data_IF_528282570637
#
_entry.id   IF_528282570637
#
_cell.length_a   1.000
_cell.length_b   1.000
_cell.length_c   1.000
_cell.angle_alpha   90.00
_cell.angle_beta   90.00
_cell.angle_gamma   90.00
#
_symmetry.space_group_name_H-M   'P 1'
#
loop_
_entity.id
_entity.type
_entity.pdbx_description
1 polymer ?
#
# COMPACT_ATOMS: atom_id res chain seq x y z
N UNK A 1 0.91 -106.51 63.52
CA UNK A 1 1.23 -105.08 64.48
C UNK A 1 1.74 -104.26 62.55
N UNK A 2 0.85 -102.87 62.55
CA UNK A 2 0.68 -102.27 61.54
C UNK A 2 1.61 -100.81 61.43
N UNK A 3 2.41 -100.77 61.14
CA UNK A 3 3.65 -99.46 61.11
C UNK A 3 3.14 -98.56 59.88
N UNK A 4 2.52 -97.59 60.98
CA UNK A 4 2.31 -95.95 60.38
C UNK A 4 3.33 -95.51 59.86
N UNK A 5 3.12 -94.80 58.81
CA UNK A 5 4.49 -94.21 57.86
C UNK A 5 4.16 -92.64 57.99
N UNK A 6 4.97 -91.82 59.08
CA UNK A 6 4.52 -90.33 58.96
C UNK A 6 4.43 -89.75 57.79
N UNK A 7 3.24 -88.38 57.50
CA UNK A 7 3.46 -87.81 56.35
C UNK A 7 4.51 -86.70 55.81
N UNK A 8 5.21 -86.97 54.60
CA UNK A 8 6.18 -86.54 54.13
C UNK A 8 6.19 -84.61 53.82
N UNK A 9 6.77 -84.03 54.83
CA UNK A 9 6.17 -82.28 54.85
C UNK A 9 6.66 -81.74 53.54
N UNK A 10 5.95 -81.08 53.06
CA UNK A 10 6.14 -80.50 51.82
C UNK A 10 7.71 -79.58 51.87
N UNK A 11 8.59 -79.05 50.64
CA UNK A 11 9.57 -78.40 50.69
C UNK A 11 9.18 -77.46 51.02
N UNK A 12 9.31 -76.13 51.67
CA UNK A 12 9.47 -75.17 52.03
C UNK A 12 10.54 -73.95 50.87
N UNK A 13 10.24 -73.23 49.69
CA UNK A 13 10.92 -72.62 49.18
C UNK A 13 12.19 -71.88 49.73
N UNK A 14 13.02 -71.86 49.33
CA UNK A 14 14.81 -71.52 50.11
C UNK A 14 14.53 -69.89 50.16
N UNK A 15 14.36 -69.73 51.10
CA UNK A 15 14.29 -68.05 51.33
C UNK A 15 15.13 -67.00 49.85
N UNK A 16 16.22 -67.77 49.64
CA UNK A 16 16.96 -67.03 48.35
C UNK A 16 15.61 -66.63 47.56
N UNK A 17 14.67 -66.84 46.97
CA UNK A 17 13.85 -67.39 45.83
C UNK A 17 13.60 -66.20 45.86
N UNK A 18 12.40 -65.82 47.33
CA UNK A 18 11.78 -64.70 47.88
C UNK A 18 12.39 -63.76 47.44
N UNK A 19 13.58 -63.60 48.23
CA UNK A 19 14.26 -62.05 48.25
C UNK A 19 14.87 -61.91 46.45
N UNK A 20 15.03 -62.94 45.95
CA UNK A 20 15.35 -62.58 44.20
C UNK A 20 14.14 -61.69 43.95
N UNK A 21 12.93 -62.52 43.98
CA UNK A 21 11.62 -62.42 43.49
C UNK A 21 10.91 -60.49 44.02
N UNK A 22 11.27 -60.30 45.39
CA UNK A 22 10.88 -59.07 45.56
C UNK A 22 11.90 -58.52 45.30
N UNK A 23 13.52 -58.55 45.12
CA UNK A 23 14.13 -57.05 44.22
C UNK A 23 13.73 -56.94 42.71
N UNK A 24 13.25 -58.04 42.25
CA UNK A 24 12.57 -57.89 40.49
C UNK A 24 11.30 -56.99 40.37
N UNK A 25 10.28 -57.24 41.52
CA UNK A 25 9.08 -56.93 42.24
C UNK A 25 9.61 -55.41 42.29
N UNK A 26 10.26 -54.75 43.11
CA UNK A 26 10.81 -53.21 43.33
C UNK A 26 11.27 -52.87 42.26
N UNK A 27 11.96 -53.30 41.69
CA UNK A 27 12.82 -52.89 40.43
C UNK A 27 11.28 -52.39 39.28
N UNK A 28 10.54 -53.36 38.83
CA UNK A 28 9.58 -53.25 38.23
C UNK A 28 8.46 -52.10 38.98
N UNK A 29 8.31 -52.11 39.77
CA UNK A 29 7.87 -51.40 40.90
C UNK A 29 7.79 -49.84 40.74
N UNK A 30 9.49 -49.21 40.62
CA UNK A 30 10.06 -48.48 40.00
C UNK A 30 10.64 -48.00 38.94
N UNK A 31 10.47 -49.24 37.99
CA UNK A 31 9.92 -48.74 36.22
C UNK A 31 8.44 -48.01 36.22
N UNK A 32 7.96 -48.80 36.76
CA UNK A 32 6.15 -48.48 36.17
C UNK A 32 5.84 -47.44 36.61
N UNK A 33 6.46 -46.52 38.12
CA UNK A 33 6.57 -44.92 38.91
C UNK A 33 7.13 -44.44 37.97
N UNK A 34 8.70 -44.27 37.20
CA UNK A 34 9.07 -43.53 36.54
C UNK A 34 8.17 -43.45 35.06
N UNK A 35 7.82 -44.09 34.60
CA UNK A 35 7.03 -44.24 33.14
C UNK A 35 5.66 -43.58 33.45
N UNK A 36 4.50 -43.93 34.92
CA UNK A 36 4.17 -43.04 35.09
C UNK A 36 4.44 -41.07 35.45
N UNK A 37 5.44 -40.94 36.14
CA UNK A 37 5.68 -39.83 36.03
C UNK A 37 5.86 -39.02 35.12
N UNK A 38 7.25 -39.85 34.24
CA UNK A 38 7.59 -38.76 32.63
C UNK A 38 6.42 -38.93 32.01
N UNK A 39 4.92 -40.02 31.56
CA UNK A 39 3.99 -39.96 31.28
C UNK A 39 2.68 -39.05 31.75
N UNK A 40 2.97 -38.65 32.98
CA UNK A 40 1.84 -37.81 33.74
C UNK A 40 2.70 -36.29 33.22
N UNK A 41 3.89 -36.20 33.81
CA UNK A 41 4.44 -35.08 32.98
C UNK A 41 4.34 -34.77 31.63
N UNK A 42 4.79 -35.88 30.53
CA UNK A 42 4.67 -35.41 29.33
C UNK A 42 3.22 -34.68 28.90
N UNK A 43 2.30 -35.45 29.60
CA UNK A 43 0.89 -35.34 29.00
C UNK A 43 0.64 -33.79 29.97
N UNK A 44 0.83 -33.48 31.06
CA UNK A 44 0.47 -32.08 31.23
C UNK A 44 1.45 -31.08 30.67
N UNK A 45 2.57 -31.46 30.20
CA UNK A 45 3.50 -30.50 29.16
C UNK A 45 3.15 -30.35 27.99
N UNK A 46 2.15 -31.49 27.34
CA UNK A 46 1.47 -31.51 25.88
C UNK A 46 0.03 -30.53 26.54
N UNK A 47 -0.37 -30.55 27.32
CA UNK A 47 -1.46 -29.90 28.19
C UNK A 47 -1.50 -28.18 28.09
N UNK A 48 -0.12 -27.98 28.40
CA UNK A 48 0.01 -26.92 28.98
C UNK A 48 0.13 -25.87 27.45
N UNK A 49 1.19 -26.96 26.24
CA UNK A 49 1.74 -26.48 25.00
C UNK A 49 0.37 -26.30 24.06
N UNK A 50 -0.75 -26.81 24.43
CA UNK A 50 -1.87 -26.82 23.38
C UNK A 50 -3.09 -26.20 24.23
N UNK A 51 -2.52 -25.17 24.98
CA UNK A 51 -3.57 -23.89 25.34
C UNK A 51 -3.97 -22.85 24.57
N UNK A 52 -4.92 -22.64 23.84
CA UNK A 52 -5.69 -21.28 23.06
C UNK A 52 -5.07 -20.07 23.94
N UNK A 53 -4.47 -19.84 22.96
CA UNK A 53 -3.65 -17.94 23.01
C UNK A 53 -4.62 -17.19 22.62
N UNK A 54 -4.88 -16.21 23.00
CA UNK A 54 -5.52 -14.41 22.64
C UNK A 54 -4.57 -13.50 22.48
N UNK A 55 -4.18 -13.28 21.46
CA UNK A 55 -3.24 -11.91 20.86
C UNK A 55 -4.18 -10.91 21.04
N UNK A 56 -3.29 -9.78 21.94
CA UNK A 56 -3.45 -8.62 22.05
C UNK A 56 -2.55 -7.45 21.49
N UNK A 57 -2.80 -6.98 20.26
CA UNK A 57 -2.67 -5.62 19.86
C UNK A 57 -3.12 -4.19 20.05
N UNK A 58 -1.44 -3.84 20.95
CA UNK A 58 -1.72 -2.69 21.20
C UNK A 58 -2.65 -2.58 22.78
N UNK A 59 -3.16 -3.71 23.69
CA UNK A 59 -3.85 -4.08 24.81
C UNK A 59 -5.07 -4.20 24.58
N UNK A 60 -5.42 -4.61 22.95
CA UNK A 60 -7.20 -4.72 22.59
C UNK A 60 -6.85 -6.39 22.26
N UNK A 61 -7.86 -7.18 22.98
CA UNK A 61 -7.88 -8.29 22.00
C UNK A 61 -8.41 -8.45 20.47
N UNK A 62 -7.56 -9.22 19.44
CA UNK A 62 -7.71 -9.26 18.62
C UNK A 62 -8.28 -10.60 17.67
N UNK A 63 -7.31 -11.62 18.27
CA UNK A 63 -7.76 -12.72 17.94
C UNK A 63 -6.87 -14.00 19.19
N UNK A 64 -7.86 -15.36 18.95
CA UNK A 64 -7.49 -16.23 19.82
C UNK A 64 -6.96 -17.50 18.81
N UNK A 65 -6.03 -18.16 19.49
CA UNK A 65 -5.86 -19.14 18.33
C UNK A 65 -5.30 -20.68 19.31
N UNK A 66 -5.05 -21.57 18.74
CA UNK A 66 -4.87 -22.75 18.79
C UNK A 66 -3.86 -23.11 20.06
N UNK A 67 -2.88 -22.49 20.26
CA UNK A 67 -1.75 -21.77 21.35
C UNK A 67 -0.47 -21.24 20.66
N UNK A 68 0.59 -20.69 21.22
CA UNK A 68 1.42 -19.74 21.07
C UNK A 68 2.47 -19.99 19.97
N UNK A 69 2.74 -21.37 19.24
CA UNK A 69 3.61 -21.35 18.72
C UNK A 69 2.58 -21.24 17.29
N UNK A 70 1.28 -21.32 17.22
CA UNK A 70 -0.05 -20.57 16.14
C UNK A 70 -0.09 -19.49 16.27
N UNK A 71 -0.10 -18.73 17.52
CA UNK A 71 0.17 -17.36 17.31
C UNK A 71 1.50 -16.62 16.71
N UNK A 72 2.59 -17.04 16.96
CA UNK A 72 3.56 -16.26 16.03
C UNK A 72 3.61 -16.88 14.80
N UNK A 73 3.42 -17.80 14.53
CA UNK A 73 3.09 -18.27 13.04
C UNK A 73 2.34 -17.18 12.48
N UNK A 74 0.46 -16.97 12.68
CA UNK A 74 -0.18 -16.43 12.11
C UNK A 74 -0.17 -15.10 12.40
N UNK A 75 0.66 -14.46 13.65
CA UNK A 75 1.00 -12.89 13.70
C UNK A 75 2.19 -12.62 12.10
N UNK A 76 3.22 -13.29 12.19
CA UNK A 76 3.98 -13.60 11.03
C UNK A 76 4.06 -13.53 9.68
N UNK A 77 2.58 -14.43 9.24
CA UNK A 77 1.96 -13.95 8.46
C UNK A 77 1.44 -13.39 8.21
N UNK A 78 0.24 -12.43 8.79
CA UNK A 78 -0.05 -11.19 8.99
C UNK A 78 0.85 -10.16 8.81
N UNK A 79 1.61 -10.32 9.23
CA UNK A 79 3.04 -9.01 9.26
C UNK A 79 3.61 -9.04 8.16
N UNK A 80 3.29 -10.27 7.42
CA UNK A 80 4.14 -10.52 5.62
C UNK A 80 3.14 -10.28 4.79
N UNK A 81 1.77 -10.27 4.91
CA UNK A 81 0.54 -10.27 4.33
C UNK A 81 0.28 -9.01 4.01
N UNK A 82 0.01 -8.03 5.28
CA UNK A 82 0.06 -6.84 5.50
C UNK A 82 1.51 -5.83 4.28
N UNK A 83 2.42 -6.03 4.65
CA UNK A 83 3.24 -5.77 4.61
C UNK A 83 4.04 -5.48 3.07
N UNK A 84 3.51 -6.67 2.31
CA UNK A 84 3.87 -7.37 1.06
C UNK A 84 5.31 -8.03 1.10
N UNK A 85 5.59 -8.99 0.17
CA UNK A 85 6.55 -9.60 -0.29
C UNK A 85 7.80 -8.74 -0.93
N UNK A 86 7.48 -7.56 -1.70
CA UNK A 86 8.22 -6.56 -1.89
C UNK A 86 9.14 -5.92 -0.81
N UNK A 87 8.85 -5.80 0.41
CA UNK A 87 9.26 -5.06 1.50
C UNK A 87 9.89 -6.31 2.57
N UNK A 88 9.66 -7.40 1.96
CA UNK A 88 9.95 -8.74 3.37
C UNK A 88 11.26 -8.95 3.41
N UNK A 89 12.29 -7.74 2.96
CA UNK A 89 13.78 -7.96 3.27
C UNK A 89 14.11 -7.49 4.27
N UNK A 90 13.70 -6.67 5.18
CA UNK A 90 13.79 -6.39 6.70
C UNK A 90 12.34 -6.46 7.32
N UNK A 91 12.62 -6.43 8.63
CA UNK A 91 11.86 -6.47 9.89
C UNK A 91 11.44 -5.44 9.89
N UNK A 92 9.40 -5.44 9.66
CA UNK A 92 8.50 -4.17 9.50
C UNK A 92 9.32 -3.78 11.13
N UNK A 93 8.62 -2.77 11.72
CA UNK A 93 8.42 -2.07 13.14
C UNK A 93 7.14 -2.28 13.37
N UNK A 94 6.92 -2.36 14.52
CA UNK A 94 5.80 -1.96 15.19
C UNK A 94 5.83 -1.45 15.92
N UNK A 95 4.32 -0.61 15.46
CA UNK A 95 4.17 0.73 16.66
C UNK A 95 3.34 0.47 17.53
N UNK A 96 2.62 -0.71 18.27
CA UNK A 96 1.89 -1.45 19.06
C UNK A 96 2.30 -2.58 19.49
N UNK A 97 2.52 -2.44 21.00
CA UNK A 97 3.07 -3.98 21.63
C UNK A 97 1.95 -4.90 21.24
N UNK A 98 2.43 -5.99 21.28
CA UNK A 98 1.90 -7.70 20.93
C UNK A 98 2.55 -8.09 21.92
N UNK A 99 1.23 -8.77 22.81
CA UNK A 99 0.86 -9.64 23.74
C UNK A 99 -0.03 -10.88 23.66
N UNK A 100 0.69 -11.91 24.26
CA UNK A 100 -0.17 -13.54 23.94
C UNK A 100 -0.39 -13.59 25.39
N UNK A 101 -1.92 -13.88 25.66
CA UNK A 101 -2.16 -14.13 27.10
C UNK A 101 -2.72 -15.36 26.82
N UNK A 102 -2.93 -16.15 27.91
CA UNK A 102 -3.97 -17.62 27.71
C UNK A 102 -5.16 -17.04 27.77
N UNK A 103 -5.89 -17.65 26.86
CA UNK A 103 -7.15 -17.21 26.58
C UNK A 103 -8.34 -17.69 27.53
N UNK A 104 -9.24 -17.40 28.25
CA UNK A 104 -10.74 -17.50 29.33
C UNK A 104 -11.06 -19.05 28.82
N UNK A 105 -11.39 -19.47 30.13
CA UNK A 105 -12.13 -20.64 29.25
C UNK A 105 -13.41 -20.48 28.64
N UNK A 106 -13.49 -21.30 27.70
CA UNK A 106 -14.87 -21.34 26.62
C UNK A 106 -14.79 -20.19 26.05
N UNK A 107 -13.80 -19.70 25.37
CA UNK A 107 -13.46 -18.84 24.12
C UNK A 107 -13.05 -19.52 23.34
N UNK A 108 -13.87 -19.80 22.15
CA UNK A 108 -13.58 -20.69 20.77
C UNK A 108 -12.15 -19.64 20.58
N UNK A 109 -11.21 -20.58 19.34
CA UNK A 109 -10.38 -20.22 18.47
C UNK A 109 -10.79 -19.96 17.68
N UNK A 110 -10.05 -18.73 16.85
CA UNK A 110 -10.25 -18.45 15.88
C UNK A 110 -9.74 -19.30 14.62
N UNK A 111 -10.15 -19.84 13.32
CA UNK A 111 -9.58 -20.21 12.22
C UNK A 111 -8.37 -19.15 11.95
N UNK A 112 -7.00 -20.26 11.58
CA UNK A 112 -5.97 -19.03 11.15
C UNK A 112 -6.15 -18.33 9.89
N UNK A 113 -7.17 -18.62 8.98
CA UNK A 113 -7.01 -17.51 7.98
C UNK A 113 -8.02 -16.15 8.63
N UNK A 114 -8.89 -16.45 9.61
CA UNK A 114 -9.84 -15.22 10.45
C UNK A 114 -8.64 -14.38 11.31
N UNK A 115 -7.87 -15.13 11.76
CA UNK A 115 -7.60 -14.66 12.97
C UNK A 115 -5.66 -13.94 11.83
N UNK A 116 -5.29 -14.39 10.99
CA UNK A 116 -4.55 -13.67 10.15
C UNK A 116 -5.24 -12.09 9.90
N UNK A 117 -6.68 -12.51 9.29
CA UNK A 117 -7.18 -11.26 8.21
C UNK A 117 -7.54 -10.36 9.67
N UNK A 118 -7.64 -10.90 11.26
CA UNK A 118 -8.35 -9.66 12.05
C UNK A 118 -6.98 -9.17 12.68
N UNK A 119 -5.81 -9.72 12.45
CA UNK A 119 -4.64 -9.11 12.76
C UNK A 119 -3.82 -8.15 11.82
N UNK A 120 -4.00 -8.40 10.69
CA UNK A 120 -4.03 -7.35 9.41
C UNK A 120 -4.33 -6.16 9.38
N UNK A 121 -5.85 -6.13 9.74
CA UNK A 121 -6.32 -5.15 10.33
C UNK A 121 -5.90 -4.10 11.37
N UNK A 122 -5.89 -4.27 12.83
CA UNK A 122 -5.36 -4.21 13.79
C UNK A 122 -4.05 -4.10 13.60
N UNK A 123 -2.95 -4.58 13.14
CA UNK A 123 -1.57 -3.82 12.89
C UNK A 123 -0.88 -2.73 12.26
N UNK A 124 -0.67 -1.88 13.01
CA UNK A 124 -0.18 -0.96 12.68
C UNK A 124 1.83 -0.94 12.42
N UNK A 125 2.28 -1.16 11.07
CA UNK A 125 3.39 -1.40 10.68
C UNK A 125 4.13 -0.66 10.15
N UNK A 126 5.08 0.02 10.23
CA UNK A 126 6.36 0.63 9.02
C UNK A 126 7.53 -0.13 8.86
N UNK A 127 7.80 -0.27 7.44
CA UNK A 127 8.62 -0.81 6.27
C UNK A 127 9.71 0.67 6.12
N UNK A 128 11.58 0.13 6.28
CA UNK A 128 11.91 0.40 5.63
C UNK A 128 11.79 0.98 4.18
N UNK A 129 11.95 1.62 3.33
CA UNK A 129 11.98 1.89 2.21
C UNK A 129 12.41 3.22 1.56
N UNK A 130 12.94 3.46 0.52
CA UNK A 130 12.85 4.56 -0.76
C UNK A 130 11.70 5.39 -1.18
N UNK A 131 12.25 6.46 -0.13
CA UNK A 131 11.17 7.71 -0.39
C UNK A 131 11.41 8.59 -0.89
N UNK A 132 10.26 9.09 -2.14
CA UNK A 132 10.32 10.23 -3.25
C UNK A 132 9.98 11.02 -1.95
N UNK A 133 10.50 12.51 -1.75
CA UNK A 133 10.87 13.59 -1.54
C UNK A 133 10.66 14.61 -1.90
N UNK A 134 9.36 15.40 -2.18
CA UNK A 134 8.90 16.51 -2.84
C UNK A 134 8.85 18.29 -1.96
N UNK A 135 10.39 18.77 -2.48
CA UNK A 135 10.08 19.77 -1.86
C UNK A 135 10.40 19.88 -0.08
N UNK A 136 11.00 18.82 -0.21
CA UNK A 136 11.52 18.37 1.68
C UNK A 136 10.37 17.63 2.44
N UNK A 137 9.20 17.11 1.84
CA UNK A 137 8.19 16.85 2.56
C UNK A 137 7.99 15.14 1.41
N UNK A 138 8.40 14.41 2.33
CA UNK A 138 7.53 12.53 1.71
C UNK A 138 6.44 12.87 1.38
N UNK A 139 6.48 12.17 0.46
CA UNK A 139 5.37 11.15 -0.24
C UNK A 139 5.04 9.88 -0.37
N UNK A 140 5.62 9.35 -1.28
CA UNK A 140 5.46 7.83 -1.20
C UNK A 140 6.95 6.67 -1.05
N UNK A 141 6.91 5.69 -0.43
CA UNK A 141 7.89 5.03 -0.45
C UNK A 141 7.82 3.64 -0.94
N UNK A 142 8.88 3.18 -1.84
CA UNK A 142 9.21 2.34 -2.42
C UNK A 142 10.29 1.53 -2.10
N UNK A 143 10.22 0.08 -2.38
CA UNK A 143 11.64 -1.06 -1.73
C UNK A 143 12.57 -0.22 -1.91
N UNK A 144 13.08 -0.08 -3.10
CA UNK A 144 14.88 0.36 -3.62
C UNK A 144 14.37 2.01 -4.76
N UNK A 145 15.55 1.96 -4.54
CA UNK A 145 15.63 3.67 -4.94
C UNK A 145 15.48 3.81 -6.41
N UNK A 146 16.10 1.86 -7.02
CA UNK A 146 15.76 2.40 -8.88
C UNK A 146 14.47 1.96 -9.33
N UNK A 147 13.23 1.22 -8.31
CA UNK A 147 11.71 1.55 -8.16
C UNK A 147 11.30 2.93 -7.75
N UNK A 148 11.97 3.76 -7.22
CA UNK A 148 11.20 4.80 -6.70
C UNK A 148 11.83 5.97 -8.08
N UNK A 149 12.97 5.95 -8.67
CA UNK A 149 13.26 6.85 -9.99
C UNK A 149 12.83 6.05 -11.15
N UNK A 150 12.19 4.76 -11.33
CA UNK A 150 11.57 4.67 -12.88
C UNK A 150 10.16 5.12 -12.64
N UNK A 151 9.30 5.11 -10.81
CA UNK A 151 8.17 6.43 -10.59
C UNK A 151 8.71 7.67 -11.49
N UNK A 152 9.76 8.12 -11.09
CA UNK A 152 9.45 9.52 -11.28
C UNK A 152 9.48 9.82 -12.99
N UNK A 153 10.14 8.83 -13.52
CA UNK A 153 10.45 8.81 -14.88
C UNK A 153 8.78 8.50 -15.78
N UNK A 154 8.09 7.21 -14.98
CA UNK A 154 7.01 7.00 -15.68
C UNK A 154 5.84 8.03 -15.54
N UNK A 155 5.58 9.00 -14.34
CA UNK A 155 5.36 10.70 -14.19
C UNK A 155 5.69 11.39 -15.17
N UNK A 156 7.13 11.54 -15.60
CA UNK A 156 7.22 11.96 -16.63
C UNK A 156 6.73 11.62 -17.99
N UNK A 157 7.04 10.53 -18.02
CA UNK A 157 6.45 10.04 -19.67
C UNK A 157 4.51 10.19 -19.37
N UNK A 158 4.27 9.74 -18.12
CA UNK A 158 2.37 10.05 -18.57
C UNK A 158 2.36 11.64 -18.79
N UNK A 159 3.26 12.81 -18.50
CA UNK A 159 2.49 14.15 -19.10
C UNK A 159 3.19 14.37 -20.13
N UNK A 160 3.97 13.36 -20.81
CA UNK A 160 4.69 13.97 -22.61
C UNK A 160 3.65 13.15 -23.28
N UNK A 161 3.31 12.29 -22.87
CA UNK A 161 1.84 11.36 -23.40
C UNK A 161 0.91 12.12 -23.67
N UNK A 162 0.44 13.49 -22.74
CA UNK A 162 -1.42 14.05 -22.64
C UNK A 162 -1.30 15.03 -23.91
N UNK A 163 -2.36 15.23 -24.38
CA UNK A 163 -2.75 15.53 -25.14
C UNK A 163 -2.70 17.23 -25.28
N UNK A 164 -2.10 18.08 -26.29
CA UNK A 164 -1.83 17.39 -27.32
C UNK A 164 -1.12 16.62 -27.85
N UNK A 165 -1.18 15.85 -28.97
CA UNK A 165 -0.17 14.95 -29.54
C UNK A 165 0.92 15.98 -30.27
N UNK A 166 1.99 16.04 -30.04
CA UNK A 166 3.25 16.20 -30.83
C UNK A 166 4.62 16.30 -30.44
N UNK A 167 5.49 16.27 -31.28
CA UNK A 167 7.21 15.71 -30.83
C UNK A 167 7.28 16.78 -29.77
N UNK A 168 8.31 16.30 -28.64
CA UNK A 168 8.37 16.58 -27.52
C UNK A 168 9.69 16.93 -27.87
N UNK A 169 9.81 18.11 -27.22
CA UNK A 169 11.16 19.34 -27.28
C UNK A 169 12.33 18.81 -26.34
N UNK A 170 13.17 18.17 -26.12
CA UNK A 170 14.15 18.13 -24.91
C UNK A 170 13.56 17.24 -23.96
N UNK A 171 13.82 16.90 -22.47
CA UNK A 171 13.70 15.92 -21.96
C UNK A 171 12.50 16.61 -20.72
N UNK A 172 11.14 15.86 -20.47
CA UNK A 172 10.41 16.46 -19.51
C UNK A 172 11.36 16.54 -18.39
N UNK A 173 10.44 17.71 -17.51
CA UNK A 173 11.26 17.89 -16.28
C UNK A 173 10.51 18.13 -14.99
N UNK A 174 10.54 17.72 -13.87
CA UNK A 174 9.92 18.08 -12.75
C UNK A 174 10.07 19.44 -12.23
N UNK A 175 9.31 20.30 -11.95
CA UNK A 175 9.83 21.34 -11.26
C UNK A 175 9.91 21.77 -10.28
N UNK A 176 9.48 20.51 -9.10
CA UNK A 176 9.71 20.77 -7.90
C UNK A 176 11.33 19.92 -7.64
N UNK A 177 11.65 20.26 -6.84
CA UNK A 177 12.82 20.08 -5.80
C UNK A 177 12.67 17.92 -5.41
N UNK A 178 13.20 17.14 -6.17
CA UNK A 178 12.94 16.14 -5.47
C UNK A 178 13.92 15.55 -5.18
N UNK A 179 14.24 14.45 -3.97
CA UNK A 179 15.11 13.34 -3.41
C UNK A 179 14.43 12.09 -3.25
N UNK A 180 15.18 10.90 -3.57
CA UNK A 180 15.16 9.74 -2.85
C UNK A 180 15.62 10.22 -2.14
N UNK A 181 14.94 9.35 -0.53
CA UNK A 181 15.60 9.13 1.15
C UNK A 181 15.31 8.11 1.67
N UNK A 182 16.35 7.17 2.00
CA UNK A 182 16.30 5.80 2.48
C UNK A 182 14.80 6.81 4.07
N UNK A 183 13.90 5.51 4.78
CA UNK A 183 13.30 5.96 5.63
C UNK A 183 12.63 4.99 5.76
N UNK A 184 12.37 4.86 7.14
CA UNK A 184 10.81 4.41 7.37
C UNK A 184 9.94 4.94 7.63
N UNK A 185 8.65 4.06 7.09
CA UNK A 185 7.34 5.06 6.78
C UNK A 185 5.79 3.92 6.99
N UNK A 186 4.69 4.33 7.57
CA UNK A 186 3.55 3.77 7.34
C UNK A 186 3.44 2.65 6.10
N UNK A 187 2.82 1.38 6.68
CA UNK A 187 2.70 0.89 5.35
C UNK A 187 1.63 0.95 4.20
N UNK A 188 0.57 2.07 4.52
CA UNK A 188 -0.70 3.00 3.65
C UNK A 188 -0.05 3.63 2.98
N UNK A 189 1.53 4.15 2.68
CA UNK A 189 2.24 4.97 2.11
C UNK A 189 3.19 4.39 1.28
N UNK A 190 3.46 2.92 1.91
CA UNK A 190 4.33 1.88 0.38
C UNK A 190 3.57 1.45 -0.59
N UNK A 191 4.71 1.43 -1.82
CA UNK A 191 3.87 0.46 -2.84
C UNK A 191 4.74 -0.18 -3.47
N UNK A 192 4.51 -1.08 -3.58
CA UNK A 192 5.55 -2.68 -4.44
C UNK A 192 5.92 -2.01 -5.55
N UNK A 193 5.64 -1.43 -6.22
CA UNK A 193 6.00 -0.85 -7.86
C UNK A 193 5.69 0.31 -8.51
N UNK A 194 6.55 0.61 -9.66
CA UNK A 194 6.33 2.14 -9.78
C UNK A 194 4.80 2.54 -10.18
N UNK A 195 4.44 1.27 -11.12
CA UNK A 195 3.14 1.44 -11.82
C UNK A 195 1.83 1.59 -10.63
N UNK A 196 2.06 0.91 -9.66
CA UNK A 196 0.88 1.29 -8.51
C UNK A 196 1.17 2.78 -7.57
N UNK A 197 3.01 3.27 -7.83
CA UNK A 197 2.78 4.12 -7.09
C UNK A 197 2.98 6.07 -7.59
N UNK A 198 2.95 5.75 -9.18
CA UNK A 198 3.02 6.85 -10.27
C UNK A 198 1.76 7.35 -10.43
N UNK A 199 0.76 6.70 -10.23
CA UNK A 199 -0.82 7.36 -10.08
C UNK A 199 -1.03 8.65 -8.41
N UNK A 200 -0.36 8.24 -7.47
CA UNK A 200 0.03 9.13 -6.89
C UNK A 200 0.06 10.47 -6.83
N UNK A 201 1.38 10.43 -8.07
CA UNK A 201 1.62 12.25 -8.34
C UNK A 201 0.98 12.74 -9.86
N UNK A 202 -0.13 11.81 -10.47
CA UNK A 202 -1.08 12.49 -11.76
C UNK A 202 -2.65 12.38 -11.71
N UNK A 203 -2.95 11.83 -10.24
CA UNK A 203 -4.58 11.61 -9.71
C UNK A 203 -4.09 13.30 -8.14
N UNK A 204 -5.01 13.97 -8.45
CA UNK A 204 -5.22 14.72 -7.73
C UNK A 204 -5.44 14.11 -6.22
N UNK A 205 -5.45 14.88 -5.11
CA UNK A 205 -5.81 13.90 -4.29
C UNK A 205 -7.24 14.54 -3.62
N UNK A 206 -8.20 13.16 -3.14
CA UNK A 206 -9.63 13.49 -2.85
C UNK A 206 -10.07 14.71 -2.80
N UNK A 207 -10.76 15.63 -3.63
CA UNK A 207 -11.17 16.72 -3.75
C UNK A 207 -12.55 16.70 -2.36
N UNK A 208 -12.64 18.25 -1.72
CA UNK A 208 -13.58 18.09 -0.91
C UNK A 208 -15.18 18.14 -1.78
N UNK A 209 -15.71 17.92 -1.27
CA UNK A 209 -16.94 17.46 -2.63
C UNK A 209 -18.35 18.31 -2.07
N UNK A 210 -18.52 18.61 -2.64
CA UNK A 210 -19.85 19.61 -1.82
C UNK A 210 -21.31 19.07 -2.32
N UNK A 211 -22.41 18.71 -1.64
CA UNK A 211 -23.83 17.94 -2.29
C UNK A 211 -24.66 18.98 -2.36
N UNK A 212 -25.05 19.63 -4.00
CA UNK A 212 -25.74 20.77 -4.21
C UNK A 212 -27.32 20.46 -3.68
N UNK A 213 -27.23 21.32 -2.94
CA UNK A 213 -29.19 22.09 -2.02
C UNK A 213 -29.88 22.30 -3.14
N UNK A 214 -31.00 22.63 -2.47
CA UNK A 214 -32.10 23.53 -3.14
C UNK A 214 -31.83 24.70 -3.46
N UNK A 215 -31.73 25.27 -4.33
CA UNK A 215 -31.35 26.85 -4.72
C UNK A 215 -30.27 27.19 -4.49
N UNK A 216 -29.30 26.09 -4.55
CA UNK A 216 -27.53 26.27 -5.56
C UNK A 216 -27.75 26.48 -7.08
N UNK A 217 -26.48 27.64 -7.07
CA UNK A 217 -26.20 27.39 -8.39
C UNK A 217 -24.66 27.25 -8.53
N UNK A 218 -23.89 26.90 -9.58
CA UNK A 218 -22.28 26.70 -9.39
C UNK A 218 -21.80 27.63 -9.16
N UNK A 219 -21.89 28.75 -9.27
CA UNK A 219 -21.34 30.46 -9.07
C UNK A 219 -21.70 30.05 -7.70
N UNK A 220 -22.61 30.12 -7.05
CA UNK A 220 -22.32 30.36 -5.83
C UNK A 220 -21.84 29.33 -4.64
N UNK A 221 -22.18 27.86 -5.16
CA UNK A 221 -21.21 27.18 -4.57
C UNK A 221 -19.48 27.32 -4.60
N UNK A 222 -19.08 27.41 -6.03
CA UNK A 222 -17.99 28.33 -6.40
C UNK A 222 -17.42 29.16 -5.17
N UNK A 223 -18.21 30.34 -5.07
CA UNK A 223 -17.72 31.12 -4.19
C UNK A 223 -17.80 31.15 -2.71
N UNK A 224 -19.14 30.07 -2.06
CA UNK A 224 -18.91 29.82 -0.71
C UNK A 224 -17.79 28.96 -0.29
N UNK A 225 -17.02 28.66 -1.54
CA UNK A 225 -16.08 27.11 -1.30
C UNK A 225 -14.59 27.87 -1.76
N UNK A 226 -14.71 29.34 -1.78
CA UNK A 226 -13.49 30.23 -2.29
C UNK A 226 -12.75 29.70 -3.36
N UNK A 227 -13.44 29.36 -3.95
CA UNK A 227 -12.79 29.01 -5.45
C UNK A 227 -13.28 29.78 -6.84
N UNK A 228 -12.71 30.10 -7.58
CA UNK A 228 -12.81 30.60 -9.04
C UNK A 228 -13.70 29.48 -9.50
N UNK A 229 -14.92 30.32 -10.45
CA UNK A 229 -15.53 29.77 -11.31
C UNK A 229 -15.00 29.04 -12.54
N UNK A 230 -13.76 29.43 -12.93
CA UNK A 230 -12.89 28.69 -13.77
C UNK A 230 -12.30 27.72 -13.45
N UNK A 231 -11.50 27.36 -11.59
CA UNK A 231 -11.21 26.23 -11.60
C UNK A 231 -12.42 25.10 -10.77
N UNK A 232 -13.36 25.51 -10.70
CA UNK A 232 -14.53 24.71 -10.30
C UNK A 232 -15.27 24.03 -11.52
N UNK A 233 -14.97 24.76 -12.67
CA UNK A 233 -15.46 24.17 -14.17
C UNK A 233 -14.30 23.03 -13.93
N UNK A 234 -12.85 23.05 -14.01
CA UNK A 234 -11.81 22.40 -14.13
C UNK A 234 -11.78 21.62 -13.20
N UNK A 235 -11.92 21.29 -12.29
CA UNK A 235 -12.66 20.65 -11.04
C UNK A 235 -13.77 19.43 -11.34
N UNK A 236 -14.12 19.85 -11.92
CA UNK A 236 -15.62 19.22 -12.75
C UNK A 236 -15.65 18.99 -13.83
N UNK A 237 -15.15 18.05 -14.46
CA UNK A 237 -15.09 17.73 -15.81
C UNK A 237 -15.90 17.01 -16.67
N UNK A 238 -16.95 17.46 -17.44
CA UNK A 238 -17.84 16.86 -18.23
C UNK A 238 -18.71 16.88 -17.39
N UNK A 239 -19.52 18.18 -16.64
CA UNK A 239 -20.80 17.68 -15.57
C UNK A 239 -20.85 19.33 -16.20
N UNK A 240 -22.41 19.66 -16.64
CA UNK A 240 -22.62 21.17 -16.80
C UNK A 240 -23.08 21.71 -15.51
N UNK A 241 -22.16 22.66 -14.97
CA UNK A 241 -22.37 23.43 -13.79
C UNK A 241 -23.42 24.34 -13.93
N UNK A 242 -24.45 24.60 -15.04
CA UNK A 242 -25.55 25.37 -15.18
C UNK A 242 -26.18 24.96 -14.73
N UNK A 243 -26.63 23.30 -14.71
CA UNK A 243 -27.71 22.47 -14.70
C UNK A 243 -27.69 21.51 -13.93
N UNK A 244 -26.99 22.01 -12.35
CA UNK A 244 -26.72 21.53 -10.96
C UNK A 244 -28.25 21.05 -10.68
N UNK A 245 -28.67 19.98 -10.15
CA UNK A 245 -29.88 19.90 -9.26
C UNK A 245 -29.61 18.90 -7.81
N UNK A 246 -30.41 18.95 -7.03
CA UNK A 246 -30.43 18.76 -5.03
C UNK A 246 -29.84 17.35 -4.96
N UNK A 247 -28.86 17.05 -4.34
CA UNK A 247 -28.01 15.65 -4.31
C UNK A 247 -27.20 15.52 -5.26
N UNK A 248 -27.01 16.49 -6.22
CA UNK A 248 -25.95 16.19 -7.45
C UNK A 248 -24.42 16.71 -5.97
N UNK A 249 -23.15 15.81 -6.72
CA UNK A 249 -22.00 15.84 -6.04
C UNK A 249 -20.94 16.49 -7.20
N UNK A 250 -20.64 17.80 -6.51
CA UNK A 250 -19.60 18.81 -7.30
C UNK A 250 -18.10 18.57 -6.24
N UNK A 251 -17.19 18.98 -6.53
CA UNK A 251 -16.04 19.02 -6.47
C UNK A 251 -15.41 20.65 -5.91
N UNK A 252 -15.45 21.00 -4.91
CA UNK A 252 -15.40 22.41 -4.01
C UNK A 252 -13.79 22.89 -3.73
N UNK A 253 -12.66 21.56 -4.22
CA UNK A 253 -11.31 22.62 -4.04
C UNK A 253 -10.55 21.79 -5.20
N UNK A 254 -9.73 22.05 -5.94
CA UNK A 254 -8.54 21.86 -6.80
C UNK A 254 -7.54 21.42 -5.81
N UNK A 255 -7.10 20.31 -4.91
CA UNK A 255 -5.65 20.74 -4.24
C UNK A 255 -4.65 19.89 -6.13
N UNK A 256 -3.59 20.80 -5.73
CA UNK A 256 -3.03 20.84 -6.73
C UNK A 256 -1.92 19.54 -6.82
N UNK A 257 -1.68 18.92 -7.89
CA UNK A 257 -0.71 17.77 -7.89
C UNK A 257 0.66 18.42 -7.21
N UNK A 258 1.11 16.91 -6.48
CA UNK A 258 2.34 17.16 -5.83
C UNK A 258 3.57 17.50 -6.15
N UNK A 259 3.55 17.24 -7.95
CA UNK A 259 4.23 17.34 -8.65
C UNK A 259 3.72 18.51 -9.98
N UNK A 260 4.72 18.76 -10.34
CA UNK A 260 4.40 19.78 -11.93
C UNK A 260 5.91 19.36 -12.75
N UNK A 261 5.30 18.67 -13.71
CA UNK A 261 5.43 18.18 -15.08
C UNK A 261 5.68 19.37 -16.14
N UNK A 262 7.07 20.06 -16.28
CA UNK A 262 7.35 20.79 -17.80
C UNK A 262 7.38 19.72 -18.71
N UNK A 263 6.52 20.49 -19.76
CA UNK A 263 6.63 19.30 -21.37
C UNK A 263 6.67 20.46 -22.40
N UNK A 264 8.02 20.18 -22.96
CA UNK A 264 8.04 21.15 -24.35
C UNK A 264 7.53 20.15 -25.89
N UNK A 265 6.66 20.98 -26.47
CA UNK A 265 6.08 20.20 -27.84
C UNK A 265 6.41 21.44 -29.02
N UNK A 266 6.63 20.74 -29.86
CA UNK A 266 6.46 21.16 -31.44
C UNK A 266 5.55 21.14 -32.31
N UNK A 267 4.91 21.95 -32.61
CA UNK A 267 3.64 22.14 -33.42
C UNK A 267 4.14 23.05 -34.94
N UNK A 268 3.62 23.19 -35.95
CA UNK A 268 3.91 23.53 -37.38
C UNK A 268 2.33 24.03 -37.88
N UNK A 269 2.09 25.14 -38.41
CA UNK A 269 1.22 25.49 -38.35
C UNK A 269 1.27 26.19 -40.02
N UNK A 270 0.42 26.41 -40.98
CA UNK A 270 0.43 27.03 -42.46
C UNK A 270 -0.43 28.63 -42.03
N UNK A 271 0.07 29.27 -42.48
CA UNK A 271 -0.71 30.92 -41.15
C UNK A 271 -1.14 31.61 -42.35
N UNK A 272 -1.50 32.41 -42.14
CA UNK A 272 -2.05 34.05 -43.45
C UNK A 272 -0.75 34.78 -43.39
N UNK A 273 -0.38 35.20 -43.76
CA UNK A 273 1.04 36.67 -43.45
C UNK A 273 -0.48 37.90 -43.90
N UNK A 274 -1.22 38.47 -42.27
CA UNK A 274 -1.98 39.29 -42.55
C UNK A 274 -1.59 40.59 -42.11
N UNK A 275 -1.17 41.27 -43.07
CA UNK A 275 -0.84 42.84 -43.02
C UNK A 275 -2.26 43.42 -43.88
N UNK A 276 -3.23 43.49 -43.46
CA UNK A 276 -4.29 44.23 -43.88
C UNK A 276 -5.09 43.88 -45.98
N UNK A 277 -4.30 42.56 -46.37
CA UNK A 277 -4.70 42.38 -47.56
C UNK A 277 -6.35 41.43 -47.68
N UNK A 278 -7.28 41.79 -48.59
CA UNK A 278 -8.26 40.86 -48.64
C UNK A 278 -8.13 39.13 -49.11
N UNK A 279 -9.30 38.67 -48.82
CA UNK A 279 -8.85 37.10 -48.90
C UNK A 279 -9.02 37.21 -50.39
N UNK A 280 -7.48 36.38 -50.70
CA UNK A 280 -7.48 36.33 -51.75
C UNK A 280 -5.38 36.73 -52.51
N UNK A 281 -4.98 37.68 -51.37
CA UNK A 281 -4.10 38.38 -51.66
C UNK A 281 -2.94 38.28 -50.27
N UNK A 282 -3.45 37.88 -49.50
CA UNK A 282 -2.66 37.34 -48.26
C UNK A 282 -1.59 36.39 -48.48
N UNK A 283 -0.76 36.39 -48.48
CA UNK A 283 0.42 35.34 -48.56
C UNK A 283 0.41 34.24 -47.21
N UNK A 284 1.66 33.48 -47.56
CA UNK A 284 1.12 32.24 -46.86
C UNK A 284 2.58 31.95 -45.91
N UNK A 285 2.57 31.89 -44.77
CA UNK A 285 4.15 31.35 -44.03
C UNK A 285 3.51 30.15 -42.83
N UNK A 286 4.81 28.81 -42.84
CA UNK A 286 4.74 28.04 -42.33
C UNK A 286 5.49 28.32 -40.99
N UNK A 287 4.87 28.57 -40.11
CA UNK A 287 5.36 28.59 -38.51
C UNK A 287 5.31 27.96 -37.68
N UNK A 288 6.50 27.96 -36.82
CA UNK A 288 6.93 26.60 -36.28
C UNK A 288 6.59 26.71 -34.72
N UNK A 289 6.25 26.23 -33.81
CA UNK A 289 6.11 26.80 -32.44
C UNK A 289 6.72 26.15 -31.40
N UNK A 290 7.15 26.33 -30.53
CA UNK A 290 7.28 25.28 -29.40
C UNK A 290 6.80 26.02 -27.91
N UNK A 291 5.49 25.31 -27.54
CA UNK A 291 4.69 25.63 -26.55
C UNK A 291 5.15 24.64 -25.65
N UNK A 292 5.02 25.32 -24.29
CA UNK A 292 5.40 24.83 -22.60
C UNK A 292 4.13 24.54 -22.11
N UNK A 293 4.18 23.18 -21.23
CA UNK A 293 2.93 22.91 -20.71
C UNK A 293 3.46 22.41 -19.50
N UNK A 294 2.70 23.11 -18.65
CA UNK A 294 2.70 22.47 -16.73
C UNK A 294 1.56 21.48 -16.78
N UNK A 295 1.99 20.32 -16.06
CA UNK A 295 0.97 19.10 -16.46
C UNK A 295 -0.12 19.31 -17.41
N UNK A 296 0.10 19.54 -18.88
CA UNK A 296 -0.96 19.35 -19.71
C UNK A 296 -1.66 20.73 -19.81
N UNK A 297 -0.98 21.80 -19.32
CA UNK A 297 -1.94 23.20 -19.68
C UNK A 297 -0.93 24.02 -20.34
N UNK A 298 -1.15 24.73 -21.30
CA UNK A 298 -0.06 25.25 -22.27
C UNK A 298 -0.11 26.32 -21.21
N UNK A 299 1.05 27.13 -21.20
CA UNK A 299 1.84 28.05 -20.18
C UNK A 299 2.51 29.00 -20.93
N UNK A 300 2.97 28.63 -21.96
CA UNK A 300 3.80 29.80 -22.82
C UNK A 300 3.85 29.22 -24.01
N UNK A 301 4.21 29.71 -25.28
CA UNK A 301 4.38 29.86 -26.95
C UNK A 301 5.02 30.37 -27.37
N UNK A 302 6.06 30.43 -27.95
CA UNK A 302 7.24 30.79 -28.67
C UNK A 302 7.45 30.44 -30.09
N UNK A 303 7.40 31.49 -31.08
CA UNK A 303 7.82 31.09 -32.28
C UNK A 303 9.61 30.85 -32.82
N UNK A 304 9.13 29.74 -33.19
CA UNK A 304 11.49 29.08 -33.39
C UNK A 304 11.14 29.45 -35.04
N UNK A 305 10.69 29.02 -36.00
CA UNK A 305 10.63 29.33 -37.35
C UNK A 305 9.56 29.71 -38.15
N UNK A 306 9.88 30.75 -39.29
CA UNK A 306 8.86 31.43 -40.17
C UNK A 306 9.60 30.86 -41.62
N UNK A 307 8.85 29.94 -42.26
CA UNK A 307 9.35 29.91 -43.95
C UNK A 307 7.72 30.74 -44.54
N UNK A 308 8.62 31.52 -45.46
CA UNK A 308 7.45 32.04 -45.89
C UNK A 308 7.32 31.30 -46.99
N UNK A 309 5.78 30.46 -47.72
CA UNK A 309 5.92 29.62 -48.76
C UNK A 309 4.82 30.32 -50.03
N UNK A 310 4.86 31.67 -49.39
CA UNK A 310 3.70 32.68 -50.54
C UNK A 310 3.87 34.04 -50.24
N UNK A 311 4.11 34.42 -50.84
CA UNK A 311 4.13 36.23 -50.77
C UNK A 311 3.28 36.87 -50.92
N UNK A 312 2.79 38.05 -50.14
CA UNK A 312 1.64 38.38 -50.02
C UNK A 312 1.73 39.37 -51.79
N UNK A 313 0.63 39.79 -52.17
CA UNK A 313 -0.18 40.98 -53.31
C UNK A 313 0.17 42.18 -52.62
N UNK A 314 0.98 42.91 -53.37
CA UNK A 314 0.29 44.51 -52.49
C UNK A 314 -0.46 45.10 -53.63
N UNK A 315 -1.33 45.29 -53.72
CA UNK A 315 -1.86 46.67 -54.44
C UNK A 315 -0.81 47.88 -54.64
N UNK A 316 -0.26 48.41 -55.52
CA UNK A 316 0.24 49.78 -55.43
C UNK A 316 -0.65 50.63 -55.85
N UNK A 317 -1.01 51.76 -54.75
CA UNK A 317 -1.69 52.62 -54.86
C UNK A 317 -1.41 53.51 -56.21
N UNK A 318 -2.63 53.47 -56.93
CA UNK A 318 -2.18 54.18 -58.12
C UNK A 318 -3.04 55.40 -57.79
#
# INVERSE_FOLDING_TARGET
>A
MSTQTPPTAAPTPPADSLARQLRVLKALVGLLALALTGGVGYYLYQRHLGQPVTILVGGKRVATVLNAATADRVLAEAERAKVGAAFAAQTPLRLQKIQFLRAPAGVPADADAVARQKLMGALKLRVHASVIVVNGRSSIGLPDAARAQQTLEAVKDHFAQMPPQAQVVGEPQIVEKVAIVPKVIDTARARSTPEAAAPYFWTPPSVKTYMVQRGDTGFRIAARNHISFTDFLTANPGKDLNKLRPGDTVNVQKMPLLLTVRVKKTFTRDEPIVAHAPPGEAGLQRVTYVVTYLNGQETKRDVTNMDMLDKPRTQLSL
#
